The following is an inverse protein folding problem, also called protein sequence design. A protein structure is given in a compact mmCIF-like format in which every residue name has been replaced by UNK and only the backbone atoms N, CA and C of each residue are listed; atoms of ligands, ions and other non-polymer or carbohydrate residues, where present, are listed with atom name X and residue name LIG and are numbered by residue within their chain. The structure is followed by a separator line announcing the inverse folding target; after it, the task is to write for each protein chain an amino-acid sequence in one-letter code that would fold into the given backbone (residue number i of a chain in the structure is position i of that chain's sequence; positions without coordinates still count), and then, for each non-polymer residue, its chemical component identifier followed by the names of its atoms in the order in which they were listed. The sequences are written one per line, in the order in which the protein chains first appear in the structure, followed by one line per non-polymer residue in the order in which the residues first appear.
data_IF_497764680972
#
_entry.id   IF_497764680972
#
_cell.length_a   1.000
_cell.length_b   1.000
_cell.length_c   1.000
_cell.angle_alpha   90.00
_cell.angle_beta   90.00
_cell.angle_gamma   90.00
#
_symmetry.space_group_name_H-M   'P 1'
#
loop_
_entity.id
_entity.type
_entity.pdbx_description
1 polymer ?
#
# COMPACT_ATOMS: atom_id res chain seq x y z
N UNK A 1 -28.09 84.59 38.80
CA UNK A 1 -26.72 84.55 39.68
C UNK A 1 -26.28 83.28 40.30
N UNK A 2 -24.78 83.27 40.33
CA UNK A 2 -24.29 82.52 40.75
C UNK A 2 -24.01 80.85 40.18
N UNK A 3 -22.76 81.11 39.12
CA UNK A 3 -21.58 79.75 38.92
C UNK A 3 -21.17 79.03 39.79
N UNK A 4 -21.22 78.07 38.88
CA UNK A 4 -20.20 76.87 39.96
C UNK A 4 -19.72 76.21 38.59
N UNK A 5 -18.24 76.92 38.83
CA UNK A 5 -16.48 76.50 37.95
C UNK A 5 -15.94 75.37 38.81
N UNK A 6 -16.67 74.12 38.20
CA UNK A 6 -15.66 72.86 38.50
C UNK A 6 -15.33 72.15 37.65
N UNK A 7 -13.94 72.09 37.59
CA UNK A 7 -12.56 71.48 36.92
C UNK A 7 -13.03 70.66 35.57
N UNK A 8 -12.10 70.95 34.79
CA UNK A 8 -12.00 70.09 33.38
C UNK A 8 -10.63 69.43 33.44
N UNK A 9 -10.34 68.92 34.83
CA UNK A 9 -8.61 68.84 34.78
C UNK A 9 -8.98 67.03 35.17
N UNK A 10 -9.68 67.02 35.97
CA UNK A 10 -9.81 65.12 36.39
C UNK A 10 -10.18 64.58 35.03
N UNK A 11 -10.82 64.74 34.18
CA UNK A 11 -11.34 64.19 33.09
C UNK A 11 -10.04 63.65 31.92
N UNK A 12 -9.00 64.13 32.32
CA UNK A 12 -7.46 63.81 31.15
C UNK A 12 -6.43 62.67 31.92
N UNK A 13 -6.55 62.73 32.82
CA UNK A 13 -6.11 61.42 33.89
C UNK A 13 -6.28 59.98 33.68
N UNK A 14 -7.92 60.06 33.54
CA UNK A 14 -8.42 58.76 33.27
C UNK A 14 -8.64 58.09 32.00
N UNK A 15 -8.22 58.44 30.82
CA UNK A 15 -8.11 58.14 29.65
C UNK A 15 -6.94 57.64 29.24
N UNK A 16 -5.75 58.30 29.64
CA UNK A 16 -4.45 57.38 29.93
C UNK A 16 -4.01 56.33 30.51
N UNK A 17 -4.67 55.83 31.06
CA UNK A 17 -4.59 54.65 32.02
C UNK A 17 -5.11 53.64 31.50
N UNK A 18 -6.29 53.31 30.50
CA UNK A 18 -6.78 52.58 30.20
C UNK A 18 -6.48 52.33 28.09
N UNK A 19 -5.02 52.54 28.09
CA UNK A 19 -4.22 52.46 26.70
C UNK A 19 -3.07 51.41 26.92
N UNK A 20 -3.02 50.78 28.21
CA UNK A 20 -1.71 49.78 28.44
C UNK A 20 -2.34 48.43 28.12
N UNK A 21 -2.76 47.74 27.29
CA UNK A 21 -2.51 46.23 27.25
C UNK A 21 -3.51 45.45 26.90
N UNK A 22 -4.29 45.79 25.21
CA UNK A 22 -4.75 44.51 25.06
C UNK A 22 -4.11 44.52 23.76
N UNK A 23 -2.56 44.08 24.04
CA UNK A 23 -1.93 43.14 23.10
C UNK A 23 -2.67 42.44 22.88
N UNK A 24 -3.42 42.52 21.25
CA UNK A 24 -4.11 41.72 20.99
C UNK A 24 -3.48 40.42 20.77
N UNK A 25 -3.32 39.15 20.99
CA UNK A 25 -2.78 38.22 20.48
C UNK A 25 -3.34 37.90 19.29
N UNK A 26 -3.02 38.68 17.79
CA UNK A 26 -3.35 38.08 17.10
C UNK A 26 -2.68 36.40 16.83
N UNK A 27 -4.06 35.76 16.74
CA UNK A 27 -4.05 34.41 16.87
C UNK A 27 -3.27 34.58 14.83
N UNK A 28 -1.96 34.06 14.61
CA UNK A 28 -1.36 34.04 14.07
C UNK A 28 -2.15 33.00 12.94
N UNK A 29 -2.42 33.39 11.93
CA UNK A 29 -3.26 32.98 10.64
C UNK A 29 -2.55 31.44 10.36
N UNK A 30 -2.75 30.39 11.04
CA UNK A 30 -2.24 28.82 10.58
C UNK A 30 -1.90 28.65 9.11
N UNK A 31 -0.74 28.10 9.08
CA UNK A 31 -0.49 27.69 7.40
C UNK A 31 -1.44 26.52 7.32
N UNK A 32 -2.27 26.20 6.67
CA UNK A 32 -3.41 25.18 6.52
C UNK A 32 -2.29 24.39 5.41
N UNK A 33 -2.24 22.90 5.85
CA UNK A 33 -1.84 21.94 4.64
C UNK A 33 -2.88 21.11 4.84
N UNK A 34 -2.84 20.90 2.94
CA UNK A 34 -4.17 19.77 2.91
C UNK A 34 -3.94 18.48 2.29
N UNK A 35 -4.00 17.03 3.29
CA UNK A 35 -3.80 15.93 2.37
C UNK A 35 -4.72 14.95 2.36
N UNK A 36 -5.08 14.87 1.37
CA UNK A 36 -6.31 13.77 0.79
C UNK A 36 -5.57 12.51 1.08
N UNK A 37 -6.45 11.49 1.27
CA UNK A 37 -6.22 10.34 1.85
C UNK A 37 -7.26 9.36 1.27
N UNK A 38 -7.14 7.91 1.26
CA UNK A 38 -7.88 7.24 0.64
C UNK A 38 -9.58 7.63 1.99
N UNK A 39 -10.78 6.88 1.07
CA UNK A 39 -11.74 6.90 2.22
C UNK A 39 -11.96 6.12 2.98
N UNK A 40 -11.16 5.05 3.01
CA UNK A 40 -11.36 3.70 3.90
C UNK A 40 -10.40 3.83 5.33
N UNK A 41 -9.53 4.65 4.97
CA UNK A 41 -8.44 5.16 6.21
C UNK A 41 -9.10 5.06 7.83
N UNK A 42 -9.18 4.80 8.50
CA UNK A 42 -9.43 4.93 10.16
C UNK A 42 -8.88 6.40 10.27
N UNK A 43 -9.67 7.09 10.00
CA UNK A 43 -9.98 8.69 10.57
C UNK A 43 -9.64 9.20 11.61
N UNK A 44 -10.80 8.24 13.00
CA UNK A 44 -10.16 8.76 14.59
C UNK A 44 -8.66 8.29 14.85
N UNK A 45 -7.86 6.85 14.14
CA UNK A 45 -6.82 7.08 14.45
C UNK A 45 -5.66 7.91 14.19
N UNK A 46 -5.74 7.95 12.69
CA UNK A 46 -5.01 8.78 12.02
C UNK A 46 -4.96 10.48 12.84
N UNK A 47 -6.16 11.18 13.55
CA UNK A 47 -6.10 11.96 14.22
C UNK A 47 -5.69 12.78 15.55
N UNK A 48 -5.90 10.88 16.24
CA UNK A 48 -5.26 10.59 17.39
C UNK A 48 -4.04 10.75 17.36
N UNK A 49 -3.25 9.90 16.10
CA UNK A 49 -2.11 9.43 16.43
C UNK A 49 -0.79 10.71 15.60
N UNK A 50 -1.98 11.00 14.60
CA UNK A 50 -0.46 11.96 13.79
C UNK A 50 -1.31 13.48 13.55
N UNK A 51 -2.70 13.95 13.01
CA UNK A 51 -2.82 15.05 13.54
C UNK A 51 -2.84 15.82 15.03
N UNK A 52 -3.47 15.20 15.79
CA UNK A 52 -3.21 15.97 16.86
C UNK A 52 -1.73 16.09 17.37
N UNK A 53 -1.45 15.32 17.34
CA UNK A 53 0.30 15.64 17.78
C UNK A 53 1.04 16.60 16.48
N UNK A 54 0.94 16.17 15.47
CA UNK A 54 1.47 17.08 14.95
C UNK A 54 1.35 18.76 14.60
N UNK A 55 -0.35 18.99 14.72
CA UNK A 55 -0.82 20.02 14.91
C UNK A 55 -0.12 20.61 16.40
N UNK A 56 0.29 20.12 17.58
CA UNK A 56 0.61 20.42 18.69
C UNK A 56 2.08 20.70 18.67
N UNK A 57 2.99 19.67 17.79
CA UNK A 57 4.27 20.24 17.39
C UNK A 57 4.49 21.66 16.63
N UNK A 58 3.56 21.47 15.50
CA UNK A 58 3.30 22.93 15.28
C UNK A 58 2.55 24.09 14.87
N UNK A 59 2.86 24.57 16.39
CA UNK A 59 1.68 25.54 16.50
C UNK A 59 1.20 26.73 15.26
N UNK A 60 1.94 27.04 14.52
CA UNK A 60 1.52 27.49 13.16
C UNK A 60 1.25 26.62 11.98
N UNK A 61 1.25 25.50 11.94
CA UNK A 61 0.43 24.83 10.73
C UNK A 61 -0.96 24.44 11.39
N UNK A 62 -1.75 24.23 10.66
CA UNK A 62 -2.74 23.48 10.55
C UNK A 62 -2.49 22.34 9.51
N UNK A 63 -2.62 20.72 10.40
CA UNK A 63 -2.80 19.44 8.80
C UNK A 63 -4.34 18.76 8.55
N UNK A 64 -4.88 19.33 7.76
CA UNK A 64 -6.20 18.98 7.46
C UNK A 64 -5.98 17.99 6.33
N UNK A 65 -6.30 16.35 6.83
CA UNK A 65 -6.51 15.16 6.29
C UNK A 65 -7.63 14.78 5.61
N UNK A 66 -8.04 14.58 4.80
CA UNK A 66 -9.61 14.79 3.66
C UNK A 66 -9.72 13.27 3.32
N UNK A 67 -10.71 12.50 3.37
CA UNK A 67 -10.80 11.17 3.23
C UNK A 67 -11.52 11.34 2.06
N UNK A 68 -10.92 11.14 0.83
CA UNK A 68 -11.47 11.21 -0.25
C UNK A 68 -12.10 10.28 -2.04
N UNK A 69 -12.77 9.38 -1.95
CA UNK A 69 -13.53 8.63 -2.87
C UNK A 69 -13.02 8.83 -4.22
N UNK A 70 -12.73 7.69 -4.62
CA UNK A 70 -11.92 7.66 -5.75
C UNK A 70 -10.79 8.71 -6.15
N UNK A 71 -9.64 8.29 -4.83
CA UNK A 71 -8.89 9.15 -5.11
C UNK A 71 -8.23 9.78 -6.06
N UNK A 72 -7.14 8.77 -7.23
CA UNK A 72 -6.57 9.37 -8.29
C UNK A 72 -7.56 9.91 -9.37
N UNK A 73 -8.70 9.48 -9.17
CA UNK A 73 -9.65 10.64 -10.21
C UNK A 73 -10.20 11.97 -9.76
N UNK A 74 -10.29 11.98 -8.35
CA UNK A 74 -10.59 13.35 -7.84
C UNK A 74 -9.04 14.08 -8.13
N UNK A 75 -7.74 13.35 -7.63
CA UNK A 75 -6.52 14.22 -7.75
C UNK A 75 -6.24 14.89 -8.90
N UNK A 76 -6.28 14.09 -9.75
CA UNK A 76 -6.59 14.52 -11.50
C UNK A 76 -7.56 15.39 -12.11
N UNK A 77 -8.43 15.39 -11.86
CA UNK A 77 -9.33 16.41 -11.77
C UNK A 77 -8.93 17.58 -11.02
N UNK A 78 -8.55 17.18 -9.88
CA UNK A 78 -8.17 18.94 -9.36
C UNK A 78 -6.91 19.58 -9.59
N UNK A 79 -5.56 18.97 -9.94
CA UNK A 79 -4.54 19.15 -11.06
C UNK A 79 -5.06 19.98 -12.06
N UNK A 80 -6.26 19.78 -12.58
CA UNK A 80 -6.53 20.16 -13.67
C UNK A 80 -7.35 21.87 -14.26
N UNK A 81 -7.78 21.75 -12.49
CA UNK A 81 -8.75 22.83 -11.70
C UNK A 81 -7.69 24.16 -11.12
N UNK A 82 -6.38 23.44 -11.15
CA UNK A 82 -5.35 24.03 -9.97
C UNK A 82 -5.99 23.86 -8.95
N UNK A 83 -6.80 23.02 -7.96
CA UNK A 83 -7.23 23.17 -6.94
C UNK A 83 -6.78 22.13 -6.01
N UNK A 84 -5.41 20.92 -6.16
CA UNK A 84 -4.86 19.61 -6.08
C UNK A 84 -4.55 20.02 -4.32
N UNK A 85 -4.42 19.29 -3.86
CA UNK A 85 -4.00 19.02 -2.16
C UNK A 85 -2.63 19.72 -1.90
N UNK A 86 -2.00 20.04 -0.92
CA UNK A 86 -0.72 19.89 -0.82
C UNK A 86 0.23 19.12 -0.94
N UNK A 87 -0.59 17.87 0.23
CA UNK A 87 0.21 16.49 -0.50
C UNK A 87 -0.90 15.49 -0.55
N UNK A 88 -0.32 14.81 -1.81
CA UNK A 88 -0.89 14.00 -2.55
C UNK A 88 -0.70 12.43 -2.38
N UNK A 89 -1.87 11.91 -1.87
CA UNK A 89 -1.36 9.89 -1.71
C UNK A 89 -1.78 9.65 -2.87
N UNK A 90 -0.74 8.19 -4.02
CA UNK A 90 -1.42 7.90 -4.65
C UNK A 90 -1.18 5.93 -4.18
N UNK A 91 -1.17 4.92 -5.32
CA UNK A 91 -1.53 3.77 -5.22
C UNK A 91 0.37 3.15 -5.41
N UNK A 92 0.76 3.87 -5.29
CA UNK A 92 2.05 3.19 -5.71
C UNK A 92 3.63 4.90 -6.49
N UNK A 93 4.19 4.54 -6.48
CA UNK A 93 5.10 5.42 -7.67
C UNK A 93 5.90 5.25 -8.72
N UNK A 94 4.54 4.41 -9.57
CA UNK A 94 4.10 4.11 -11.18
C UNK A 94 2.94 5.15 -11.04
N UNK A 95 2.46 5.81 -9.95
CA UNK A 95 1.27 6.78 -10.38
C UNK A 95 1.80 8.16 -10.71
N UNK A 96 2.65 8.30 -9.58
CA UNK A 96 3.32 9.47 -10.34
C UNK A 96 4.10 9.96 -10.81
N UNK A 97 4.84 9.11 -12.35
CA UNK A 97 5.29 9.31 -13.24
C UNK A 97 4.76 10.65 -13.85
N UNK A 98 3.59 10.67 -14.13
CA UNK A 98 2.66 11.32 -15.30
C UNK A 98 2.91 13.07 -14.36
N UNK A 99 2.36 12.87 -13.22
CA UNK A 99 2.71 14.22 -12.67
C UNK A 99 3.86 14.91 -12.49
N UNK A 100 4.81 14.20 -12.36
CA UNK A 100 6.30 14.10 -12.56
C UNK A 100 6.78 15.02 -13.78
N UNK A 101 6.41 14.18 -14.78
CA UNK A 101 6.61 14.71 -16.28
C UNK A 101 5.69 15.96 -16.82
N UNK A 102 4.90 16.08 -16.02
CA UNK A 102 4.23 17.48 -15.88
C UNK A 102 4.40 18.51 -15.28
N UNK A 103 5.58 17.92 -14.32
CA UNK A 103 6.01 19.59 -13.25
C UNK A 103 5.41 19.99 -12.56
N UNK A 104 4.32 18.79 -12.09
CA UNK A 104 3.24 18.83 -11.02
C UNK A 104 3.60 18.48 -9.66
N UNK A 105 4.67 18.17 -9.26
CA UNK A 105 5.36 17.43 -7.93
C UNK A 105 6.57 18.17 -7.81
N UNK A 106 6.85 18.65 -6.30
CA UNK A 106 7.50 19.35 -5.91
C UNK A 106 8.65 18.15 -5.79
N UNK A 107 10.19 18.60 -6.27
CA UNK A 107 11.57 17.37 -5.98
C UNK A 107 11.78 17.85 -4.12
N UNK A 108 11.76 16.41 -3.63
CA UNK A 108 12.15 16.16 -2.32
C UNK A 108 13.75 15.92 -2.06
N UNK A 109 14.57 15.35 -3.17
CA UNK A 109 15.86 15.09 -2.85
C UNK A 109 16.77 15.95 -1.85
N UNK A 110 16.45 17.38 -1.81
CA UNK A 110 17.09 18.11 -1.05
C UNK A 110 16.77 18.30 0.81
N UNK A 111 15.34 18.02 0.74
CA UNK A 111 14.84 17.82 2.33
C UNK A 111 14.88 16.35 2.89
N UNK A 112 14.96 15.68 1.90
CA UNK A 112 15.49 14.04 2.19
C UNK A 112 16.60 14.09 2.38
N UNK A 113 17.29 14.62 1.80
CA UNK A 113 19.17 15.01 2.47
C UNK A 113 19.36 15.52 3.96
N UNK A 114 18.24 16.90 3.79
CA UNK A 114 18.50 18.08 5.24
C UNK A 114 18.02 16.96 6.12
N UNK A 115 17.03 16.18 6.12
CA UNK A 115 16.03 15.75 6.94
C UNK A 115 16.88 14.00 7.57
N UNK A 116 17.64 13.30 6.64
CA UNK A 116 18.13 11.93 6.85
C UNK A 116 17.22 10.96 6.51
N UNK A 117 16.13 11.20 5.57
CA UNK A 117 15.32 10.38 5.29
C UNK A 117 15.41 8.81 4.72
N UNK A 118 16.99 8.90 4.09
CA UNK A 118 17.18 7.67 3.32
C UNK A 118 17.73 6.78 4.57
N UNK A 119 18.41 7.08 5.50
CA UNK A 119 18.50 5.97 6.82
C UNK A 119 17.38 6.06 7.54
N UNK A 120 16.35 6.45 7.64
CA UNK A 120 15.18 6.21 8.44
C UNK A 120 14.15 5.09 7.66
N UNK A 121 14.26 5.39 6.56
CA UNK A 121 13.17 4.17 5.57
C UNK A 121 13.95 2.88 5.15
N UNK A 122 13.18 1.96 4.68
CA UNK A 122 13.92 1.17 3.99
C UNK A 122 14.35 1.65 2.70
N UNK A 123 15.97 0.79 2.51
CA UNK A 123 16.62 1.02 1.40
C UNK A 123 15.58 1.34 -0.32
N UNK A 124 15.12 -0.16 -0.15
CA UNK A 124 14.13 -0.25 -1.69
C UNK A 124 12.98 0.68 -1.43
N UNK A 125 12.49 0.94 -0.20
CA UNK A 125 11.36 2.04 -0.13
C UNK A 125 11.36 3.34 -0.69
N UNK A 126 12.72 3.74 -0.03
CA UNK A 126 13.41 4.82 -0.41
C UNK A 126 13.21 4.97 -1.83
N UNK A 127 14.27 4.12 -2.56
CA UNK A 127 14.32 4.24 -3.88
C UNK A 127 13.27 3.89 -4.89
N UNK A 128 12.07 3.76 -4.63
CA UNK A 128 10.95 3.29 -5.30
C UNK A 128 10.16 5.04 -5.45
N UNK A 129 10.64 6.00 -4.81
CA UNK A 129 10.24 7.08 -4.98
C UNK A 129 11.41 8.27 -5.95
N UNK A 130 11.94 7.38 -6.71
CA UNK A 130 13.14 8.08 -7.45
C UNK A 130 12.80 8.08 -8.89
N UNK A 131 12.84 9.26 -9.09
CA UNK A 131 12.50 8.95 -10.87
C UNK A 131 13.21 10.24 -11.51
N UNK A 132 13.85 9.90 -12.50
CA UNK A 132 15.18 10.14 -13.23
C UNK A 132 16.36 11.09 -12.05
N UNK A 133 16.65 10.08 -11.03
CA UNK A 133 17.92 10.20 -9.81
C UNK A 133 17.29 11.52 -8.78
N UNK A 134 15.73 12.30 -9.01
CA UNK A 134 15.41 13.07 -8.17
C UNK A 134 14.20 12.17 -7.67
N UNK A 135 14.17 12.22 -6.32
CA UNK A 135 13.11 11.77 -5.04
C UNK A 135 11.99 12.85 -5.25
N UNK A 136 10.66 11.73 -6.06
CA UNK A 136 9.59 12.78 -5.71
C UNK A 136 8.39 12.01 -4.89
N UNK A 137 8.56 11.02 -4.62
CA UNK A 137 7.36 10.38 -3.37
C UNK A 137 8.24 9.82 -2.43
N UNK A 138 7.67 9.29 -1.29
CA UNK A 138 7.74 8.80 -0.29
C UNK A 138 6.66 7.52 0.34
N UNK A 139 7.48 6.36 -0.10
CA UNK A 139 6.18 5.77 0.85
C UNK A 139 5.61 6.11 2.09
N UNK A 140 4.50 5.33 2.00
CA UNK A 140 3.41 5.90 3.30
C UNK A 140 3.26 4.26 3.84
N UNK A 141 3.05 3.38 3.26
CA UNK A 141 2.61 2.34 3.77
C UNK A 141 3.11 1.05 2.52
N UNK A 142 4.09 -0.17 3.11
CA UNK A 142 4.53 -1.03 2.48
C UNK A 142 3.59 -2.59 2.70
N UNK A 143 3.66 -3.32 1.47
CA UNK A 143 2.46 -4.61 1.47
C UNK A 143 3.72 -5.72 0.70
N UNK A 144 2.94 -6.52 0.89
CA UNK A 144 3.87 -8.62 0.26
C UNK A 144 2.35 -9.00 0.47
N UNK A 145 2.46 -10.23 -0.87
CA UNK A 145 1.75 -11.33 -0.89
C UNK A 145 1.70 -12.09 0.35
N UNK A 146 0.70 -12.57 0.84
CA UNK A 146 1.25 -13.85 2.16
C UNK A 146 -0.01 -14.96 1.78
N UNK A 147 0.24 -16.13 2.15
CA UNK A 147 -0.97 -17.34 1.94
C UNK A 147 -1.05 -17.12 3.37
N UNK A 148 -2.75 -17.03 3.59
CA UNK A 148 -3.64 -16.90 4.84
C UNK A 148 -4.31 -17.89 4.87
N UNK A 149 -4.74 -18.90 5.87
CA UNK A 149 -5.23 -20.12 5.91
C UNK A 149 -6.06 -19.97 7.58
N UNK A 150 -7.29 -20.72 7.17
CA UNK A 150 -8.07 -20.98 8.66
C UNK A 150 -7.56 -21.87 9.53
N UNK A 151 -6.68 -21.76 10.25
CA UNK A 151 -6.32 -22.46 11.24
C UNK A 151 -6.98 -23.45 11.64
N UNK A 152 -8.34 -23.03 12.68
CA UNK A 152 -9.10 -23.69 13.02
C UNK A 152 -9.56 -25.03 12.23
N UNK A 153 -9.72 -24.80 10.73
CA UNK A 153 -10.18 -26.00 10.36
C UNK A 153 -9.00 -27.43 9.70
N UNK A 154 -7.58 -26.27 9.55
CA UNK A 154 -6.32 -27.13 9.39
C UNK A 154 -6.31 -27.76 10.61
N UNK A 155 -6.41 -27.58 12.03
CA UNK A 155 -6.65 -28.05 13.26
C UNK A 155 -7.67 -29.37 13.40
N UNK A 156 -8.86 -28.60 12.97
CA UNK A 156 -9.96 -29.73 12.55
C UNK A 156 -9.48 -30.91 11.30
N UNK A 157 -8.79 -30.84 10.44
CA UNK A 157 -8.62 -31.81 9.46
C UNK A 157 -7.44 -32.42 9.57
N UNK A 158 -6.46 -31.92 10.78
CA UNK A 158 -4.99 -32.33 10.61
C UNK A 158 -3.96 -31.91 9.52
N UNK A 159 -4.05 -30.91 8.85
CA UNK A 159 -3.84 -30.04 7.93
C UNK A 159 -2.64 -29.88 8.50
N UNK A 160 -1.04 -30.04 7.95
CA UNK A 160 0.07 -28.58 8.19
C UNK A 160 -0.48 -27.18 7.65
N UNK A 161 0.36 -26.21 7.78
CA UNK A 161 0.21 -25.24 7.06
C UNK A 161 1.18 -25.61 5.77
N UNK A 162 1.08 -25.04 4.68
CA UNK A 162 1.98 -25.40 3.50
C UNK A 162 3.08 -24.72 3.31
N UNK A 163 4.32 -25.50 3.79
CA UNK A 163 5.60 -25.07 3.27
C UNK A 163 6.29 -25.20 1.90
N UNK A 164 5.57 -25.50 1.04
CA UNK A 164 5.97 -26.38 -0.42
C UNK A 164 4.95 -26.53 -1.75
N UNK A 165 4.94 -25.99 -2.58
CA UNK A 165 3.75 -25.71 -3.43
C UNK A 165 3.34 -27.66 -3.46
N UNK A 166 3.73 -28.52 -3.73
CA UNK A 166 3.01 -29.83 -3.14
C UNK A 166 2.03 -30.22 -1.70
N UNK A 167 2.30 -29.40 -0.81
CA UNK A 167 1.31 -29.26 0.48
C UNK A 167 0.11 -28.34 -0.28
N UNK A 168 0.38 -27.51 -0.77
CA UNK A 168 -0.61 -26.92 -1.41
C UNK A 168 -1.48 -27.86 -2.30
N UNK A 169 -0.96 -27.94 -3.41
CA UNK A 169 -1.77 -29.44 -4.35
C UNK A 169 -2.21 -30.30 -2.88
N UNK A 170 -1.67 -30.75 -2.35
CA UNK A 170 -2.45 -31.59 -1.50
C UNK A 170 -3.69 -31.51 -0.53
N UNK A 171 -3.37 -30.04 0.40
CA UNK A 171 -4.72 -29.53 1.20
C UNK A 171 -5.95 -28.95 -0.25
N UNK A 172 -5.52 -28.42 -1.49
CA UNK A 172 -6.50 -28.02 -2.15
C UNK A 172 -7.17 -29.90 -2.93
N UNK A 173 -6.20 -30.80 -3.35
CA UNK A 173 -7.17 -32.07 -3.25
C UNK A 173 -8.26 -32.63 -1.96
N UNK A 174 -7.29 -32.29 -0.80
CA UNK A 174 -8.24 -32.60 0.16
C UNK A 174 -9.74 -31.92 0.38
N UNK A 175 -9.15 -30.50 0.41
CA UNK A 175 -10.38 -29.57 0.61
C UNK A 175 -11.64 -29.85 -0.10
N UNK A 176 -11.16 -30.06 -1.35
CA UNK A 176 -12.17 -29.84 -3.29
C UNK A 176 -13.12 -31.20 -2.34
N UNK A 177 -12.26 -32.51 -1.99
CA UNK A 177 -13.00 -33.79 -1.94
C UNK A 177 -13.94 -33.96 -0.75
N UNK A 178 -13.77 -33.01 0.19
CA UNK A 178 -14.76 -32.35 1.31
C UNK A 178 -15.97 -31.50 0.96
N UNK A 179 -15.99 -30.85 -0.08
CA UNK A 179 -16.52 -29.45 -0.88
C UNK A 179 -16.31 -28.54 -0.40
N UNK A 180 -15.27 -28.03 0.26
CA UNK A 180 -14.49 -27.00 0.60
C UNK A 180 -13.67 -26.37 -0.66
N UNK A 181 -13.84 -24.72 -1.11
CA UNK A 181 -12.95 -24.26 -1.75
C UNK A 181 -11.37 -24.27 -1.17
N UNK A 182 -10.49 -24.77 -2.23
CA UNK A 182 -9.22 -24.56 -1.69
C UNK A 182 -8.54 -22.95 -1.46
N UNK A 183 -8.79 -22.36 -2.25
CA UNK A 183 -9.00 -20.81 -2.08
C UNK A 183 -10.14 -20.02 -2.27
N UNK A 184 -10.79 -18.85 -1.17
CA UNK A 184 -11.29 -18.24 -1.32
C UNK A 184 -9.99 -16.66 -1.93
N UNK A 185 -11.11 -16.37 -3.02
CA UNK A 185 -10.58 -15.11 -3.91
C UNK A 185 -11.76 -14.39 -4.71
N UNK A 186 -11.27 -13.35 -5.07
CA UNK A 186 -12.22 -12.78 -6.07
C UNK A 186 -12.47 -10.83 -6.65
N UNK A 187 -12.56 -10.50 -8.02
CA UNK A 187 -12.36 -9.56 -7.65
C UNK A 187 -13.79 -8.69 -8.34
N UNK A 188 -14.92 -8.74 -7.53
CA UNK A 188 -15.90 -8.27 -7.29
C UNK A 188 -15.90 -6.82 -6.40
N UNK A 189 -15.78 -5.40 -7.32
CA UNK A 189 -15.93 -4.51 -6.56
C UNK A 189 -14.43 -3.56 -6.85
N UNK A 190 -13.38 -4.59 -7.27
CA UNK A 190 -12.23 -4.06 -7.10
C UNK A 190 -11.16 -4.73 -8.31
N UNK A 191 -11.37 -4.95 -10.01
CA UNK A 191 -10.87 -5.97 -11.08
C UNK A 191 -10.02 -5.60 -10.73
N UNK A 192 -8.71 -4.87 -10.95
CA UNK A 192 -6.80 -4.65 -10.64
C UNK A 192 -7.23 -5.97 -9.55
N UNK A 193 -7.66 -6.62 -8.88
CA UNK A 193 -7.13 -7.40 -8.52
C UNK A 193 -6.35 -9.08 -8.80
N UNK A 194 -6.60 -9.22 -9.93
CA UNK A 194 -6.41 -9.85 -10.74
C UNK A 194 -4.71 -10.17 -10.82
N UNK A 195 -4.18 -9.05 -10.89
CA UNK A 195 -2.77 -8.42 -10.78
C UNK A 195 -2.01 -9.19 -9.66
N UNK A 196 -2.81 -9.26 -8.30
CA UNK A 196 -1.87 -9.84 -7.59
C UNK A 196 -1.80 -11.54 -7.47
N UNK A 197 -2.68 -12.24 -8.67
CA UNK A 197 -2.54 -13.69 -8.57
C UNK A 197 -1.44 -13.41 -9.47
N UNK A 198 -1.59 -12.80 -10.69
CA UNK A 198 -0.40 -12.92 -11.81
C UNK A 198 0.52 -12.93 -11.05
N UNK A 199 0.77 -11.36 -10.63
CA UNK A 199 2.50 -11.35 -9.76
C UNK A 199 2.92 -12.33 -8.79
N UNK A 200 1.84 -13.17 -8.43
CA UNK A 200 2.27 -14.07 -7.34
C UNK A 200 2.86 -15.61 -8.15
N UNK A 201 1.87 -15.46 -9.32
CA UNK A 201 2.39 -16.93 -10.24
C UNK A 201 3.96 -16.42 -10.99
N UNK A 202 3.99 -15.10 -11.48
CA UNK A 202 5.18 -14.51 -12.16
C UNK A 202 5.97 -14.86 -10.77
N UNK A 203 6.41 -14.56 -9.83
CA UNK A 203 7.42 -14.69 -9.22
C UNK A 203 7.87 -15.88 -8.46
N UNK A 204 6.85 -16.48 -7.92
CA UNK A 204 6.74 -18.21 -7.36
C UNK A 204 6.93 -19.20 -7.80
N UNK A 205 6.85 -18.55 -9.70
CA UNK A 205 6.95 -20.00 -10.24
C UNK A 205 7.87 -19.68 -11.24
N UNK A 206 7.70 -18.89 -12.01
CA UNK A 206 8.94 -18.58 -13.07
C UNK A 206 10.16 -17.79 -12.49
N UNK A 207 10.11 -17.63 -10.98
CA UNK A 207 11.18 -16.97 -10.52
C UNK A 207 11.38 -15.56 -9.96
N UNK A 208 11.81 -15.29 -8.90
CA UNK A 208 12.08 -13.43 -9.06
C UNK A 208 13.01 -12.52 -9.59
N UNK A 209 14.02 -13.99 -9.93
CA UNK A 209 15.30 -13.50 -10.43
C UNK A 209 14.96 -13.04 -12.22
N UNK A 210 14.40 -14.16 -12.74
CA UNK A 210 13.93 -14.06 -14.09
C UNK A 210 12.91 -12.73 -14.35
N UNK A 211 11.58 -12.42 -13.13
CA UNK A 211 11.20 -10.88 -13.36
C UNK A 211 11.83 -10.09 -13.37
N UNK A 212 12.98 -9.80 -12.31
CA UNK A 212 14.19 -8.45 -12.54
C UNK A 212 14.45 -8.32 -13.41
N UNK A 213 14.63 -9.87 -14.19
CA UNK A 213 15.61 -9.60 -15.21
C UNK A 213 14.65 -9.02 -16.75
N UNK A 214 13.27 -9.50 -16.74
CA UNK A 214 12.57 -9.01 -17.55
C UNK A 214 12.30 -7.62 -17.14
N UNK A 215 11.98 -6.99 -15.97
CA UNK A 215 11.74 -5.09 -15.79
C UNK A 215 12.64 -5.13 -16.19
N UNK A 216 14.32 -5.27 -16.17
CA UNK A 216 15.39 -4.67 -16.54
C UNK A 216 15.58 -4.75 -18.06
N UNK A 217 15.21 -5.03 -18.91
CA UNK A 217 14.68 -5.40 -19.98
C UNK A 217 15.70 -6.76 -20.60
N UNK A 218 16.56 -7.76 -19.91
CA UNK A 218 17.61 -8.91 -19.85
C UNK A 218 16.99 -10.12 -20.13
N UNK A 219 15.12 -10.25 -20.11
CA UNK A 219 14.37 -11.03 -20.56
C UNK A 219 13.26 -10.92 -21.21
N UNK A 220 12.30 -11.74 -22.08
CA UNK A 220 11.08 -10.93 -22.59
C UNK A 220 10.07 -12.01 -21.52
N UNK A 221 8.57 -11.18 -21.59
CA UNK A 221 7.74 -11.54 -21.17
C UNK A 221 6.83 -12.48 -21.78
N UNK A 222 7.83 -12.85 -22.81
CA UNK A 222 6.85 -13.78 -23.60
C UNK A 222 8.24 -15.39 -23.14
N UNK A 223 9.00 -15.26 -22.64
CA UNK A 223 10.00 -16.60 -22.48
C UNK A 223 9.08 -17.38 -21.77
N UNK A 224 9.70 -19.06 -21.99
CA UNK A 224 8.90 -20.04 -21.45
C UNK A 224 8.39 -19.93 -20.08
N UNK A 225 9.42 -19.84 -19.21
CA UNK A 225 9.08 -19.27 -17.44
C UNK A 225 7.97 -18.76 -17.41
N UNK A 226 7.55 -17.36 -17.97
CA UNK A 226 6.42 -16.91 -17.85
C UNK A 226 5.09 -17.35 -18.74
N UNK A 227 5.43 -17.89 -19.57
CA UNK A 227 4.39 -18.81 -20.42
C UNK A 227 3.46 -20.06 -19.52
N UNK A 228 5.01 -20.84 -18.61
CA UNK A 228 4.38 -21.92 -18.02
C UNK A 228 3.73 -21.14 -16.75
N UNK A 229 4.23 -19.70 -15.88
CA UNK A 229 3.86 -19.78 -14.67
C UNK A 229 2.35 -18.96 -15.21
N UNK A 230 1.47 -18.21 -16.43
CA UNK A 230 0.39 -17.91 -16.52
C UNK A 230 -0.43 -19.11 -16.73
N UNK A 231 0.14 -20.28 -17.57
CA UNK A 231 -0.64 -21.66 -17.94
C UNK A 231 -0.93 -22.18 -16.66
N UNK A 232 -0.28 -21.90 -15.44
CA UNK A 232 -0.47 -23.36 -14.54
C UNK A 232 -1.53 -22.20 -13.24
N UNK A 233 -1.41 -20.56 -13.63
CA UNK A 233 -2.11 -19.92 -13.05
C UNK A 233 -3.77 -20.42 -13.66
N UNK A 234 -4.09 -20.01 -14.74
CA UNK A 234 -4.93 -20.57 -15.45
C UNK A 234 -5.35 -21.88 -15.23
N UNK A 235 -4.81 -22.68 -15.42
CA UNK A 235 -4.97 -24.06 -14.80
C UNK A 235 -5.56 -24.24 -13.26
N UNK A 236 -4.88 -23.43 -12.37
CA UNK A 236 -5.73 -23.32 -11.27
C UNK A 236 -6.98 -22.68 -10.96
N UNK A 237 -7.50 -21.80 -11.47
CA UNK A 237 -8.45 -20.82 -11.09
C UNK A 237 -9.92 -21.14 -12.60
N UNK A 238 -9.25 -21.60 -13.59
CA UNK A 238 -10.59 -22.28 -14.70
C UNK A 238 -10.76 -23.38 -15.16
N UNK A 239 -9.58 -24.25 -14.44
CA UNK A 239 -10.20 -25.90 -14.70
C UNK A 239 -9.78 -26.54 -13.54
N UNK A 240 -8.91 -26.27 -12.93
CA UNK A 240 -9.02 -26.84 -11.46
C UNK A 240 -9.95 -26.64 -10.38
N UNK A 241 -10.80 -25.57 -10.79
CA UNK A 241 -11.72 -24.53 -9.93
C UNK A 241 -10.79 -24.34 -8.40
N UNK A 242 -9.60 -23.83 -8.36
CA UNK A 242 -9.17 -23.89 -6.92
C UNK A 242 -9.99 -22.92 -6.12
N UNK A 243 -9.94 -21.35 -7.10
CA UNK A 243 -10.23 -20.20 -6.67
C UNK A 243 -12.32 -19.94 -6.41
N UNK A 244 -13.00 -20.54 -5.53
CA UNK A 244 -14.11 -20.16 -5.41
C UNK A 244 -15.17 -21.32 -6.30
N UNK A 245 -14.15 -22.40 -6.04
CA UNK A 245 -15.26 -23.47 -6.99
C UNK A 245 -15.24 -23.42 -9.06
N UNK A 246 -15.23 -22.05 -9.28
CA UNK A 246 -15.69 -21.81 -10.90
C UNK A 246 -15.30 -19.69 -10.79
N UNK A 247 -15.23 -20.07 -12.07
CA UNK A 247 -14.95 -18.39 -12.72
C UNK A 247 -15.78 -17.10 -12.46
N UNK A 248 -17.43 -17.88 -12.02
CA UNK A 248 -18.61 -17.00 -12.44
C UNK A 248 -18.64 -16.59 -10.89
N UNK A 249 -18.00 -17.27 -9.95
CA UNK A 249 -18.14 -17.25 -8.22
C UNK A 249 -16.99 -16.65 -7.79
N UNK A 250 -15.80 -16.54 -8.53
CA UNK A 250 -14.33 -15.34 -8.39
C UNK A 250 -15.29 -14.04 -9.26
N UNK A 251 -15.66 -13.91 -10.03
CA UNK A 251 -16.60 -12.45 -10.52
C UNK A 251 -17.60 -11.83 -9.45
N UNK A 252 -17.78 -12.59 -8.76
CA UNK A 252 -18.88 -12.50 -7.42
C UNK A 252 -18.38 -12.00 -6.30
N UNK A 253 -17.06 -12.31 -5.63
CA UNK A 253 -16.47 -12.73 -4.63
C UNK A 253 -15.83 -10.89 -4.87
N UNK A 254 -16.06 -10.04 -3.28
CA UNK A 254 -15.94 -8.98 -3.23
C UNK A 254 -14.72 -9.10 -1.39
N UNK A 255 -14.63 -8.15 -1.20
CA UNK A 255 -13.81 -8.19 0.15
C UNK A 255 -14.65 -9.24 1.34
N UNK A 256 -16.29 -8.79 1.58
CA UNK A 256 -16.80 -9.42 2.59
C UNK A 256 -16.67 -10.60 2.05
N UNK A 257 -17.19 -10.85 1.26
CA UNK A 257 -17.73 -12.54 0.47
C UNK A 257 -16.08 -13.51 0.59
N UNK A 258 -14.92 -12.90 0.21
CA UNK A 258 -13.44 -13.57 0.22
C UNK A 258 -13.71 -13.90 1.91
N UNK A 259 -13.47 -12.61 2.78
CA UNK A 259 -13.13 -13.40 4.17
C UNK A 259 -14.07 -13.95 5.02
N UNK A 260 -15.48 -13.69 4.77
CA UNK A 260 -16.52 -14.73 5.19
C UNK A 260 -16.29 -16.05 4.49
N UNK A 261 -16.08 -16.37 3.60
CA UNK A 261 -16.02 -17.88 3.05
C UNK A 261 -14.49 -18.53 3.61
N UNK A 262 -13.54 -17.62 3.71
CA UNK A 262 -12.09 -18.28 4.85
C UNK A 262 -12.72 -18.01 6.25
N UNK A 263 -13.30 -17.16 6.86
CA UNK A 263 -13.81 -17.59 8.67
C UNK A 263 -14.73 -18.57 8.79
N UNK A 264 -15.94 -18.77 8.22
CA UNK A 264 -16.74 -19.87 7.90
C UNK A 264 -16.56 -21.49 7.58
N UNK A 265 -15.13 -21.48 7.13
CA UNK A 265 -14.62 -22.51 6.69
C UNK A 265 -14.90 -22.67 5.34
N UNK A 266 -16.05 -21.99 4.72
CA UNK A 266 -16.09 -22.64 3.14
C UNK A 266 -14.71 -23.08 2.45
N UNK A 267 -13.97 -21.89 2.53
CA UNK A 267 -12.54 -22.06 1.78
C UNK A 267 -11.55 -22.37 3.04
N UNK A 268 -10.71 -22.47 2.53
CA UNK A 268 -9.47 -23.08 3.27
C UNK A 268 -8.30 -22.09 3.23
N UNK A 269 -7.59 -21.81 2.38
CA UNK A 269 -6.91 -20.55 2.31
C UNK A 269 -7.19 -19.71 0.97
N UNK A 270 -6.37 -18.48 1.87
CA UNK A 270 -5.96 -17.35 0.54
C UNK A 270 -5.37 -16.30 0.03
N UNK A 271 -4.55 -16.22 -0.63
CA UNK A 271 -3.70 -15.78 -1.62
C UNK A 271 -3.99 -14.49 -1.11
N UNK A 272 -3.47 -12.83 -0.12
CA UNK A 272 -3.79 -11.65 -0.14
C UNK A 272 -2.56 -11.28 0.47
N UNK A 273 -2.49 -9.84 0.29
CA UNK A 273 -1.64 -8.95 0.24
C UNK A 273 -1.58 -8.71 1.87
N UNK A 274 -0.99 -7.72 2.54
CA UNK A 274 -0.69 -8.00 4.20
C UNK A 274 -1.92 -6.83 4.49
N UNK A 275 -2.47 -6.05 3.71
CA UNK A 275 -3.64 -5.55 3.84
C UNK A 275 -4.84 -6.54 4.57
N UNK A 276 -4.46 -7.61 4.07
CA UNK A 276 -5.78 -8.60 4.50
C UNK A 276 -6.17 -8.84 5.92
N UNK A 277 -4.85 -8.39 7.14
CA UNK A 277 -4.47 -8.90 8.23
C UNK A 277 -5.78 -8.06 8.98
N UNK A 278 -6.53 -7.11 8.79
CA UNK A 278 -7.48 -6.14 9.02
C UNK A 278 -8.79 -6.83 9.07
N UNK A 279 -8.51 -7.58 7.09
CA UNK A 279 -10.22 -8.34 7.34
C UNK A 279 -10.03 -9.79 8.06
N UNK A 280 -8.92 -10.19 8.60
CA UNK A 280 -8.63 -11.58 9.22
C UNK A 280 -9.09 -11.27 10.50
N UNK A 281 -8.38 -9.81 11.09
CA UNK A 281 -8.88 -9.59 12.76
C UNK A 281 -10.38 -9.17 12.29
N UNK A 282 -11.23 -8.57 11.50
CA UNK A 282 -12.54 -8.46 11.94
C UNK A 282 -13.41 -9.55 11.83
N UNK A 283 -13.35 -10.34 10.70
CA UNK A 283 -14.47 -11.39 10.18
C UNK A 283 -14.07 -12.64 10.84
N UNK A 284 -12.90 -12.89 11.49
CA UNK A 284 -12.79 -13.76 12.25
C UNK A 284 -13.35 -13.59 13.69
N UNK A 285 -12.83 -12.45 14.40
CA UNK A 285 -13.44 -11.99 15.52
C UNK A 285 -14.50 -12.95 16.50
N UNK A 286 -15.43 -13.17 15.57
CA UNK A 286 -16.84 -13.52 15.99
C UNK A 286 -17.44 -14.58 15.07
N UNK A 287 -16.53 -15.54 14.22
CA UNK A 287 -16.77 -16.19 13.54
C UNK A 287 -17.16 -18.21 14.15
N UNK A 288 -15.80 -17.58 15.56
CA UNK A 288 -15.55 -18.72 16.72
C UNK A 288 -14.31 -19.71 15.54
N UNK A 289 -13.70 -19.21 14.70
CA UNK A 289 -12.69 -19.74 13.81
C UNK A 289 -11.95 -18.66 14.59
N UNK A 290 -9.99 -19.78 13.94
CA UNK A 290 -8.97 -18.73 13.98
C UNK A 290 -8.29 -18.62 12.87
N UNK A 291 -7.16 -17.72 12.48
CA UNK A 291 -6.06 -17.53 11.72
C UNK A 291 -4.96 -17.64 11.54
N UNK A 292 -4.65 -18.12 10.41
CA UNK A 292 -3.15 -17.44 10.30
C UNK A 292 -2.76 -17.83 9.10
N UNK A 293 -1.38 -17.39 9.29
CA UNK A 293 -0.43 -17.03 7.45
C UNK A 293 0.98 -18.00 7.40
N UNK A 294 1.47 -17.68 6.34
CA UNK A 294 2.86 -18.15 5.95
C UNK A 294 3.45 -17.68 4.84
N UNK A 295 4.57 -17.47 4.10
CA UNK A 295 4.94 -16.97 3.15
C UNK A 295 4.38 -17.99 2.12
N UNK A 296 4.40 -17.66 0.82
CA UNK A 296 3.59 -18.12 -0.45
C UNK A 296 4.96 -19.31 -0.59
N UNK A 297 4.61 -20.12 -0.76
CA UNK A 297 5.54 -21.15 -1.21
C UNK A 297 6.53 -21.26 -2.52
N UNK A 298 7.56 -21.62 -2.90
CA UNK A 298 7.84 -21.43 -4.63
C UNK A 298 6.88 -22.38 -4.81
N UNK A 299 6.73 -22.17 -6.32
CA UNK A 299 5.67 -23.41 -7.16
C UNK A 299 6.51 -24.11 -8.31
N UNK A 300 8.06 -23.39 -8.23
CA UNK A 300 8.82 -24.35 -8.70
C UNK A 300 10.01 -24.29 -8.48
N UNK A 301 11.07 -25.04 -8.86
CA UNK A 301 12.50 -24.76 -8.34
C UNK A 301 13.57 -23.57 -9.11
N UNK A 302 12.42 -23.23 -10.08
CA UNK A 302 13.18 -21.85 -10.88
C UNK A 302 12.92 -20.58 -9.75
N UNK A 303 11.81 -20.85 -9.07
CA UNK A 303 11.68 -19.63 -7.81
C UNK A 303 12.82 -19.73 -6.85
N UNK A 304 13.14 -20.85 -6.06
CA UNK A 304 14.13 -21.28 -5.45
C UNK A 304 13.56 -21.38 -4.01
N UNK A 305 14.13 -20.57 -3.02
CA UNK A 305 13.16 -20.33 -1.51
C UNK A 305 12.09 -19.31 -1.46
N UNK A 306 11.11 -19.30 -0.89
CA UNK A 306 10.27 -17.87 -0.49
C UNK A 306 11.07 -16.66 -0.75
N UNK A 307 10.45 -15.77 -0.83
CA UNK A 307 10.33 -14.36 -1.38
C UNK A 307 9.49 -13.56 -1.17
N UNK A 308 9.43 -12.53 -0.81
CA UNK A 308 8.32 -11.24 -0.21
C UNK A 308 8.60 -10.34 -1.32
N UNK A 309 6.97 -10.59 -2.21
CA UNK A 309 7.49 -9.37 -2.97
C UNK A 309 7.21 -7.59 -2.54
N UNK A 310 7.81 -7.20 -3.31
CA UNK A 310 8.14 -5.75 -2.41
C UNK A 310 7.24 -4.59 -3.34
N UNK A 311 6.33 -3.84 -2.39
CA UNK A 311 5.27 -3.42 -2.52
C UNK A 311 5.28 -2.14 -1.41
N UNK A 312 4.95 -1.01 -2.49
CA UNK A 312 4.65 0.62 -1.71
C UNK A 312 3.24 0.35 -1.71
N UNK A 313 2.27 0.03 -0.89
CA UNK A 313 0.96 0.07 -0.99
C UNK A 313 0.50 1.82 -1.09
N UNK A 314 0.84 2.21 -1.09
CA UNK A 314 0.88 4.00 -1.09
C UNK A 314 2.17 4.88 -0.73
N UNK A 315 1.89 6.12 -1.66
CA UNK A 315 3.10 7.08 -1.63
C UNK A 315 2.39 8.31 -1.31
N UNK A 316 3.42 8.97 -1.08
CA UNK A 316 3.21 10.35 -0.53
C UNK A 316 4.18 11.27 -1.54
N UNK A 317 3.69 12.42 -2.06
CA UNK A 317 4.08 13.60 -2.80
C UNK A 317 3.85 14.60 -1.90
N UNK A 318 4.79 16.06 -2.45
CA UNK A 318 4.05 17.18 -2.48
C UNK A 318 3.72 17.78 -3.88
N UNK A 319 2.33 18.73 -3.73
CA UNK A 319 2.00 19.03 -5.16
C UNK A 319 3.20 20.19 -5.40
N UNK A 320 3.67 20.52 -6.53
CA UNK A 320 4.77 21.28 -7.10
C UNK A 320 4.20 22.82 -7.35
N UNK A 321 2.63 23.18 -6.86
CA UNK A 321 1.83 24.25 -6.94
C UNK A 321 1.30 24.29 -5.51
N UNK A 322 1.47 23.92 -4.31
CA UNK A 322 1.42 24.19 -3.22
C UNK A 322 2.29 25.59 -2.99
N UNK A 323 1.02 26.16 -2.45
CA UNK A 323 2.10 27.81 -1.91
C UNK A 323 2.69 27.42 -0.14
N UNK A 324 2.60 26.22 0.42
CA UNK A 324 3.52 25.91 1.51
C UNK A 324 4.23 24.54 1.22
N UNK A 325 5.12 24.37 0.32
CA UNK A 325 5.90 23.05 0.10
C UNK A 325 6.86 23.05 1.29
N UNK A 326 7.19 23.13 2.52
CA UNK A 326 8.29 23.31 3.21
C UNK A 326 6.88 23.11 4.54
N UNK A 327 5.76 23.02 4.87
CA UNK A 327 4.95 23.20 5.29
C UNK A 327 4.60 21.69 5.26
N UNK A 328 4.25 21.28 3.62
CA UNK A 328 4.24 19.79 3.80
C UNK A 328 5.27 18.96 4.21
N UNK A 329 6.57 19.05 3.60
CA UNK A 329 7.31 18.32 3.81
C UNK A 329 7.58 18.62 5.40
N UNK A 330 7.14 19.44 6.16
CA UNK A 330 6.96 19.13 7.70
C UNK A 330 6.49 18.00 8.45
N UNK A 331 5.10 18.05 7.50
CA UNK A 331 4.11 16.86 8.06
C UNK A 331 4.67 15.43 7.60
N UNK A 332 5.27 15.37 6.41
CA UNK A 332 6.16 14.01 5.71
C UNK A 332 7.43 13.52 7.02
N UNK A 333 8.18 14.72 7.09
CA UNK A 333 9.08 14.25 8.10
C UNK A 333 8.58 14.14 9.48
N UNK A 334 7.68 14.41 10.11
CA UNK A 334 6.74 14.19 10.82
C UNK A 334 6.28 12.52 11.03
N UNK A 335 5.66 12.26 10.09
CA UNK A 335 5.84 10.82 9.85
C UNK A 335 6.88 10.00 10.62
N UNK A 336 8.16 10.44 9.85
CA UNK A 336 9.40 9.72 9.88
C UNK A 336 9.68 9.96 11.16
N UNK A 337 9.47 10.56 11.91
CA UNK A 337 10.16 11.28 13.36
C UNK A 337 9.74 10.27 14.69
N UNK A 338 8.36 9.44 14.13
CA UNK A 338 8.43 8.62 15.32
C UNK A 338 8.15 7.33 15.30
N UNK A 339 8.95 6.66 15.63
CA UNK A 339 8.78 4.80 15.20
C UNK A 339 7.52 4.37 16.00
N UNK A 340 7.65 4.73 16.85
CA UNK A 340 6.77 4.22 18.44
C UNK A 340 5.06 4.37 17.94
N UNK A 341 4.95 5.70 17.42
CA UNK A 341 3.48 5.66 16.55
C UNK A 341 3.21 5.16 15.33
N UNK A 342 4.20 5.40 14.66
CA UNK A 342 4.34 3.74 13.19
C UNK A 342 3.67 2.58 13.23
N UNK A 343 4.42 2.65 14.99
CA UNK A 343 4.34 1.10 15.26
C UNK A 343 2.77 1.06 16.36
N UNK A 344 2.22 2.02 16.78
CA UNK A 344 1.23 1.60 17.32
C UNK A 344 -0.03 1.95 16.05
N UNK A 345 0.17 2.61 14.65
CA UNK A 345 -0.72 2.37 13.66
C UNK A 345 -0.90 1.25 13.07
N UNK A 346 0.29 0.66 12.84
CA UNK A 346 0.22 -0.66 12.48
C UNK A 346 -0.30 -1.88 13.54
N UNK A 347 0.03 -1.89 14.56
CA UNK A 347 -0.32 -2.27 15.68
C UNK A 347 -2.38 -2.04 16.20
N UNK A 348 -2.69 -1.69 16.08
CA UNK A 348 -3.83 -1.15 16.66
C UNK A 348 -4.66 -1.08 15.60
N UNK A 349 -4.63 -0.24 14.11
CA UNK A 349 -5.42 0.80 13.70
C UNK A 349 -5.16 0.38 12.25
N UNK A 350 -4.61 0.04 11.80
CA UNK A 350 -4.39 -0.35 10.23
C UNK A 350 -3.96 -1.89 9.74
N UNK A 351 -3.41 -2.52 10.78
CA UNK A 351 -2.82 -3.47 10.36
C UNK A 351 -1.89 -3.97 9.33
N UNK A 352 -0.94 -3.41 8.86
CA UNK A 352 -0.50 -3.23 7.77
C UNK A 352 -0.63 -2.38 6.47
N UNK A 353 -1.89 -1.50 7.01
CA UNK A 353 -2.90 -0.78 5.78
C UNK A 353 -1.81 0.80 5.74
N UNK A 354 -1.27 1.20 7.15
CA UNK A 354 -0.92 2.42 7.39
C UNK A 354 0.30 2.28 8.19
N UNK A 355 2.01 1.59 6.94
CA UNK A 355 2.74 1.30 8.10
C UNK A 355 3.92 1.85 6.99
N UNK A 356 4.70 3.20 7.31
CA UNK A 356 5.86 3.61 6.62
C UNK A 356 6.94 2.72 7.19
N UNK A 357 7.64 2.51 5.93
CA UNK A 357 8.69 1.22 5.82
C UNK A 357 10.24 1.59 6.63
N UNK A 358 9.71 1.80 8.04
CA UNK A 358 11.08 2.38 8.76
C UNK A 358 11.80 0.77 9.24
N UNK A 359 12.63 0.99 9.81
CA UNK A 359 13.48 -0.19 10.30
C UNK A 359 12.87 -0.96 11.74
N UNK A 360 11.83 -1.83 11.75
CA UNK A 360 11.38 -2.25 12.51
C UNK A 360 12.08 -3.11 13.29
N UNK A 361 12.10 -3.78 14.08
CA UNK A 361 11.92 -5.41 14.91
C UNK A 361 10.73 -6.22 15.61
N UNK A 362 10.54 -6.93 15.43
CA UNK A 362 9.30 -7.79 16.34
C UNK A 362 9.36 -6.92 17.63
N UNK A 363 10.57 -6.72 18.64
CA UNK A 363 10.36 -6.70 19.95
C UNK A 363 10.29 -5.10 20.10
N UNK A 364 10.26 -4.27 18.96
CA UNK A 364 9.83 -3.07 19.02
C UNK A 364 8.41 -2.81 19.31
N UNK A 365 7.15 -3.75 18.92
CA UNK A 365 5.86 -3.65 18.89
C UNK A 365 5.71 -3.56 19.93
N UNK A 366 4.59 -2.26 20.55
CA UNK A 366 3.93 -2.60 22.30
C UNK A 366 3.31 -4.05 22.28
N UNK A 367 3.57 -4.51 24.19
CA UNK A 367 2.61 -5.30 24.06
C UNK A 367 1.24 -5.07 23.72
N UNK A 368 0.98 -6.77 23.50
CA UNK A 368 -0.43 -6.50 23.51
C UNK A 368 -0.80 -6.78 21.89
N UNK A 369 0.41 -6.31 20.99
CA UNK A 369 0.43 -6.71 19.50
C UNK A 369 0.15 -7.97 19.14
N UNK A 370 -0.78 -8.23 18.31
CA UNK A 370 -1.04 -9.62 17.81
C UNK A 370 0.44 -10.13 17.52
N UNK A 371 0.31 -11.11 17.66
CA UNK A 371 1.51 -12.17 17.27
C UNK A 371 2.05 -12.09 16.33
N UNK A 372 1.00 -12.08 15.46
CA UNK A 372 1.06 -12.79 13.74
C UNK A 372 1.43 -11.19 12.78
N UNK A 373 1.41 -10.11 12.94
CA UNK A 373 1.90 -9.18 12.53
C UNK A 373 3.30 -8.76 13.24
N UNK A 374 3.51 -9.16 14.67
CA UNK A 374 5.24 -9.00 14.85
C UNK A 374 5.64 -9.40 14.00
N UNK A 375 5.37 -11.13 14.12
CA UNK A 375 6.21 -12.42 13.01
C UNK A 375 6.51 -11.75 11.54
N UNK A 376 5.54 -11.14 11.12
CA UNK A 376 5.29 -11.06 9.65
C UNK A 376 6.91 -9.98 9.79
N UNK A 377 6.60 -8.76 10.25
CA UNK A 377 7.66 -7.62 10.32
C UNK A 377 9.25 -8.22 10.09
N UNK A 378 9.21 -9.07 11.07
CA UNK A 378 10.86 -9.91 11.60
C UNK A 378 11.04 -10.84 10.53
N UNK A 379 10.03 -11.40 10.32
CA UNK A 379 10.39 -12.52 8.89
C UNK A 379 10.50 -11.09 7.67
N UNK A 380 9.94 -10.64 7.32
CA UNK A 380 10.18 -9.83 6.03
C UNK A 380 11.23 -9.04 6.25
N UNK A 381 11.82 -8.58 7.17
CA UNK A 381 12.94 -7.56 7.44
C UNK A 381 13.89 -9.00 7.39
N UNK A 382 13.79 -9.76 7.77
CA UNK A 382 15.44 -11.09 7.44
C UNK A 382 15.21 -11.52 6.11
N UNK A 383 13.96 -11.79 5.64
CA UNK A 383 13.98 -12.49 4.32
C UNK A 383 14.48 -11.52 3.27
N UNK A 384 13.45 -10.23 3.37
CA UNK A 384 14.37 -9.03 2.33
C UNK A 384 15.84 -8.45 2.45
N UNK A 385 16.37 -8.24 3.52
CA UNK A 385 17.25 -7.97 3.96
C UNK A 385 18.56 -9.56 3.60
N UNK A 386 17.92 -10.51 3.58
CA UNK A 386 19.24 -11.51 2.67
C UNK A 386 18.72 -11.53 1.44
N UNK A 387 18.11 -10.31 0.34
CA UNK A 387 18.18 -10.44 -1.09
C UNK A 387 16.95 -11.15 -1.41
N UNK A 388 16.15 -12.19 -0.90
CA UNK A 388 15.40 -12.60 -1.60
C UNK A 388 13.89 -11.74 -1.69
N UNK A 389 13.76 -11.49 -2.50
CA UNK A 389 12.52 -10.01 -2.53
C UNK A 389 12.45 -10.69 -4.03
N UNK A 390 10.85 -10.55 -4.49
CA UNK A 390 9.90 -10.34 -5.91
C UNK A 390 9.78 -8.63 -5.77
N UNK A 391 8.99 -8.52 -6.99
CA UNK A 391 8.35 -7.53 -7.72
C UNK A 391 6.73 -7.69 -7.81
N UNK A 392 5.70 -6.68 -6.90
CA UNK A 392 4.50 -6.42 -7.26
C UNK A 392 4.22 -5.79 -8.36
N UNK A 393 3.53 -6.02 -9.26
CA UNK A 393 2.97 -5.30 -10.37
C UNK A 393 2.35 -3.38 -10.77
N UNK A 394 1.54 -3.66 -9.28
CA UNK A 394 1.28 -2.18 -8.89
C UNK A 394 2.48 -1.07 -8.43
N UNK A 395 3.69 -1.68 -8.41
CA UNK A 395 4.64 -0.93 -7.74
C UNK A 395 5.88 -0.89 -8.83
N UNK A 396 5.78 -1.91 -9.52
CA UNK A 396 7.12 -1.80 -10.73
C UNK A 396 6.62 -1.86 -12.11
N UNK A 397 5.92 -2.02 -12.31
CA UNK A 397 5.08 -2.18 -13.90
C UNK A 397 4.78 -0.37 -14.09
N UNK A 398 5.05 -0.46 -15.14
CA UNK A 398 4.21 0.75 -16.14
C UNK A 398 2.85 1.04 -16.12
N UNK A 399 2.05 2.11 -15.76
CA UNK A 399 0.51 1.79 -15.44
C UNK A 399 -0.31 1.44 -16.67
N UNK A 400 -0.10 1.24 -18.02
CA UNK A 400 -0.48 1.31 -19.30
C UNK A 400 0.01 -0.72 -18.89
N UNK A 401 1.49 -1.10 -18.57
CA UNK A 401 1.91 -2.33 -19.00
C UNK A 401 0.94 -3.26 -17.88
N UNK A 402 0.57 -2.60 -16.60
CA UNK A 402 -0.39 -3.17 -15.71
C UNK A 402 -1.33 -3.31 -15.67
N UNK A 403 -2.24 -2.29 -16.28
CA UNK A 403 -3.93 -2.10 -16.82
C UNK A 403 -3.78 -3.18 -17.90
N UNK A 404 -2.95 -3.39 -18.94
CA UNK A 404 -3.13 -4.82 -19.90
C UNK A 404 -3.68 -5.97 -19.18
N UNK A 405 -2.40 -6.17 -18.31
CA UNK A 405 -2.02 -7.46 -17.68
C UNK A 405 -3.27 -7.74 -16.75
N UNK A 406 -3.59 -6.80 -15.91
CA UNK A 406 -4.78 -7.14 -15.15
C UNK A 406 -6.11 -7.60 -15.51
N UNK A 407 -6.61 -6.53 -16.83
CA UNK A 407 -7.71 -6.65 -17.67
C UNK A 407 -7.62 -7.80 -19.18
N UNK A 408 -6.39 -8.24 -19.34
CA UNK A 408 -6.78 -8.86 -20.46
C UNK A 408 -6.72 -10.29 -19.81
N UNK A 409 -6.08 -11.12 -18.61
CA UNK A 409 -5.73 -11.75 -18.16
C UNK A 409 -7.54 -12.66 -17.74
N UNK A 410 -8.44 -12.20 -17.91
CA UNK A 410 -10.13 -12.53 -17.98
C UNK A 410 -10.22 -13.42 -19.25
N UNK A 411 -9.71 -12.82 -20.12
CA UNK A 411 -9.84 -13.92 -21.18
C UNK A 411 -9.47 -14.94 -21.60
N UNK A 412 -7.84 -14.66 -21.01
CA UNK A 412 -6.91 -15.87 -20.84
C UNK A 412 -7.82 -17.26 -20.04
N UNK A 413 -8.49 -16.68 -19.38
CA UNK A 413 -9.51 -17.81 -17.98
C UNK A 413 -10.53 -18.05 -18.62
N UNK A 414 -11.10 -17.40 -19.84
CA UNK A 414 -12.44 -17.61 -20.21
C UNK A 414 -11.94 -18.38 -21.31
N UNK A 415 -10.47 -18.51 -21.82
CA UNK A 415 -10.19 -19.38 -23.10
C UNK A 415 -10.48 -18.48 -23.99
N UNK A 416 -10.92 -17.17 -24.12
CA UNK A 416 -10.67 -16.14 -25.52
C UNK A 416 -9.55 -16.05 -26.01
N UNK A 417 -8.47 -15.50 -25.29
CA UNK A 417 -6.99 -15.30 -25.61
C UNK A 417 -5.88 -16.74 -25.01
N UNK A 418 -5.05 -16.77 -25.75
CA UNK A 418 -4.24 -17.73 -25.51
C UNK A 418 -3.05 -17.25 -24.72
N UNK A 419 -2.27 -17.73 -23.86
CA UNK A 419 -1.49 -17.59 -22.80
C UNK A 419 -0.07 -16.82 -23.14
N UNK A 420 0.41 -17.48 -24.67
CA UNK A 420 1.49 -16.91 -25.63
C UNK A 420 1.04 -15.14 -26.02
N UNK A 421 -0.53 -15.42 -26.66
CA UNK A 421 -1.04 -14.14 -27.10
C UNK A 421 -0.79 -12.93 -26.37
N UNK A 422 -1.61 -13.35 -25.17
CA UNK A 422 -1.12 -12.31 -23.84
C UNK A 422 -0.43 -12.02 -23.43
N UNK A 423 0.68 -12.89 -23.25
CA UNK A 423 2.22 -11.89 -23.06
C UNK A 423 2.73 -11.21 -24.12
N UNK A 424 2.40 -11.51 -25.27
CA UNK A 424 2.98 -10.51 -26.74
C UNK A 424 2.76 -9.59 -26.49
N UNK A 425 0.90 -9.24 -26.13
CA UNK A 425 0.68 -8.20 -25.76
C UNK A 425 0.99 -7.54 -24.60
N UNK A 426 1.39 -8.13 -23.90
CA UNK A 426 2.40 -7.42 -22.17
C UNK A 426 3.77 -6.92 -22.69
N UNK A 427 4.45 -7.60 -23.54
CA UNK A 427 5.53 -7.93 -23.60
C UNK A 427 5.67 -6.36 -25.33
N UNK A 428 4.38 -5.98 -25.36
CA UNK A 428 4.41 -4.63 -26.52
C UNK A 428 4.16 -3.70 -25.91
N UNK A 429 3.09 -3.68 -24.98
CA UNK A 429 3.43 -2.46 -24.14
C UNK A 429 4.12 -2.49 -22.96
N UNK A 430 4.70 -3.28 -22.56
CA UNK A 430 6.29 -3.10 -22.09
C UNK A 430 7.51 -2.34 -23.06
N UNK A 431 7.46 -2.62 -23.86
CA UNK A 431 8.69 -2.31 -24.67
C UNK A 431 8.26 -0.37 -25.27
N UNK A 432 6.85 -0.38 -25.85
CA UNK A 432 6.20 0.66 -25.66
C UNK A 432 6.54 2.18 -24.55
N UNK A 433 6.04 1.31 -23.53
CA UNK A 433 6.80 1.54 -21.93
C UNK A 433 8.02 2.42 -21.67
N UNK A 434 8.79 1.11 -21.98
CA UNK A 434 10.52 1.57 -22.21
C UNK A 434 10.82 2.23 -23.39
N UNK A 435 10.70 2.39 -24.48
CA UNK A 435 10.70 3.70 -25.43
C UNK A 435 10.56 4.63 -24.93
N UNK A 436 9.61 5.14 -24.17
CA UNK A 436 8.75 6.08 -23.89
C UNK A 436 9.48 7.04 -23.02
N UNK A 437 10.43 5.78 -21.70
CA UNK A 437 11.35 6.46 -20.70
C UNK A 437 10.26 6.15 -19.43
N UNK A 438 8.96 5.39 -19.62
CA UNK A 438 8.17 5.49 -18.71
C UNK A 438 8.48 4.06 -17.23
N UNK A 439 9.57 3.24 -17.88
CA UNK A 439 9.72 2.44 -16.65
C UNK A 439 10.47 2.61 -15.71
N UNK A 440 10.08 2.17 -14.28
CA UNK A 440 10.44 2.99 -12.94
C UNK A 440 11.95 2.08 -12.62
N UNK A 441 12.16 2.57 -11.71
CA UNK A 441 13.29 2.26 -10.71
C UNK A 441 13.29 0.97 -10.43
N UNK A 442 14.01 -0.26 -10.41
CA UNK A 442 13.91 -1.26 -10.09
C UNK A 442 15.00 -1.48 -9.18
N UNK A 443 14.71 -1.58 -7.84
CA UNK A 443 15.86 -1.96 -6.40
C UNK A 443 16.50 -3.27 -7.32
N UNK A 444 18.32 -3.28 -7.18
CA UNK A 444 19.09 -4.43 -7.69
C UNK A 444 18.71 -5.47 -6.05
N UNK A 445 19.34 -6.70 -6.70
CA UNK A 445 18.91 -7.57 -6.41
C UNK A 445 20.56 -8.10 -5.56
#
# INVERSE_FOLDING_TARGET
MNTYHFSKRLLLVLIVLLMIGVSGVHAQDKTVVTWWTEDYVDMDALTTLLIEPFNAAHPDIELQVVPTATLDDAVRTAFTAGAAPDILQTPGASFIGEYVNAGLIHPLSADAAALGWEEKLLPWAYQSGIIEGELYSVPLTYETMILMYNKTLFEEKGWAPPATYADIETIAAAAQAEGINPFSYGNAGFQPSNEHLVGIYLNNYAGAENVYKALIGEKQWTDPEFVDAISLLKKHIADDGWFDGNLETYFTYGWNEQFTALASKEAAMMMIGTWGFRGAADFFKDSGSDWDWVPIPPFSDMAGEYNYMLATGSTLSVNGQSKNPEAAVAVLDFLFSDPARVLQIASGYSYGEFVVPLHFKASDFPEGTDPRISRFYEDFAAVTGAGRVGYTTWTFWPADSDVQLWKEIEQVWYGELSVEDYLAAHQATWDEARAAGKTLPIPAR
#
